data_IF_961038604237
#
_entry.id   IF_961038604237
#
_cell.length_a   1.000
_cell.length_b   1.000
_cell.length_c   1.000
_cell.angle_alpha   90.00
_cell.angle_beta   90.00
_cell.angle_gamma   90.00
#
_symmetry.space_group_name_H-M   'P 1'
#
loop_
_entity.id
_entity.type
_entity.pdbx_description
1 polymer ?
#
# COMPACT_ATOMS: atom_id res chain seq x y z
N UNK A 1 8.55 5.06 1.49
CA UNK A 1 9.00 4.37 2.73
C UNK A 1 10.87 2.89 2.78
N UNK A 2 11.41 3.42 3.54
CA UNK A 2 12.31 1.80 3.72
C UNK A 2 12.55 1.98 5.33
N UNK A 3 11.83 0.66 5.18
CA UNK A 3 11.96 -0.09 6.83
C UNK A 3 14.01 -1.12 6.23
N UNK A 4 14.29 -1.11 7.27
CA UNK A 4 15.55 -2.07 7.33
C UNK A 4 15.33 -3.50 7.98
N UNK A 5 14.66 -4.47 7.93
CA UNK A 5 13.92 -5.31 8.08
C UNK A 5 15.24 -6.18 8.80
N UNK A 6 16.56 -6.25 8.58
CA UNK A 6 17.59 -7.06 8.78
C UNK A 6 17.90 -6.33 10.44
N UNK A 7 18.16 -4.83 10.28
CA UNK A 7 18.42 -4.27 11.52
C UNK A 7 17.74 -4.24 12.46
N UNK A 8 16.26 -4.32 12.14
CA UNK A 8 15.21 -4.53 13.09
C UNK A 8 15.07 -5.68 13.75
N UNK A 9 15.51 -6.91 12.75
CA UNK A 9 15.62 -8.39 13.60
C UNK A 9 17.17 -8.41 14.70
N UNK A 10 17.47 -7.76 14.22
CA UNK A 10 18.75 -7.76 15.12
C UNK A 10 18.64 -7.07 16.52
N UNK A 11 17.90 -5.91 16.31
CA UNK A 11 18.05 -4.51 17.49
C UNK A 11 16.64 -4.10 18.05
N UNK A 12 15.49 -4.67 17.34
CA UNK A 12 14.51 -3.89 17.37
C UNK A 12 13.78 -4.75 18.20
N UNK A 13 13.79 -4.26 19.78
CA UNK A 13 13.19 -4.45 20.88
C UNK A 13 12.08 -3.94 21.02
N UNK A 14 11.40 -2.67 20.33
CA UNK A 14 10.60 -2.14 19.89
C UNK A 14 9.83 -1.83 19.09
N UNK A 15 8.15 -1.40 18.87
CA UNK A 15 7.24 -1.58 18.09
C UNK A 15 7.97 -0.33 17.05
N UNK A 16 7.96 -0.34 15.81
CA UNK A 16 8.09 0.15 14.85
C UNK A 16 7.01 0.19 14.60
N UNK A 17 6.32 1.65 13.73
CA UNK A 17 5.28 2.29 13.45
C UNK A 17 5.92 3.79 12.44
N UNK A 18 5.39 3.18 11.29
CA UNK A 18 5.77 4.34 10.18
C UNK A 18 4.37 4.66 9.40
N UNK A 19 4.02 6.14 9.05
CA UNK A 19 3.04 5.89 8.46
C UNK A 19 4.03 6.83 7.05
N UNK A 20 3.47 6.36 5.61
CA UNK A 20 3.52 7.46 4.57
C UNK A 20 1.92 7.61 4.05
N UNK A 21 2.53 8.83 2.80
CA UNK A 21 1.42 9.20 1.59
C UNK A 21 2.10 9.09 0.93
N UNK A 22 1.37 8.77 -0.69
CA UNK A 22 2.69 9.07 -1.98
C UNK A 22 0.95 9.23 -3.16
N UNK A 23 1.67 10.06 -4.20
CA UNK A 23 0.96 10.97 -4.77
C UNK A 23 1.20 9.92 -6.10
N UNK A 24 -0.09 8.67 -6.45
CA UNK A 24 -0.04 8.15 -7.63
C UNK A 24 -0.79 8.78 -8.78
N UNK A 25 -1.60 9.87 -8.59
CA UNK A 25 -2.35 10.90 -9.79
C UNK A 25 -2.00 10.91 -11.26
N UNK A 26 -0.66 10.80 -11.17
CA UNK A 26 0.37 10.55 -12.48
C UNK A 26 0.30 8.92 -12.94
N UNK A 27 0.06 8.34 -12.36
CA UNK A 27 0.65 6.93 -12.64
C UNK A 27 -1.03 6.25 -13.56
N UNK A 28 -0.54 5.29 -14.72
CA UNK A 28 -1.81 4.80 -14.84
C UNK A 28 -1.71 3.21 -14.45
N UNK A 29 -3.12 3.25 -13.92
CA UNK A 29 -2.91 1.65 -13.91
C UNK A 29 -4.07 0.61 -14.46
N UNK A 30 -4.01 0.58 -15.63
CA UNK A 30 -4.53 -0.29 -16.68
C UNK A 30 -6.23 0.08 -16.62
N UNK A 31 -6.30 1.74 -16.70
CA UNK A 31 -7.78 2.03 -17.00
C UNK A 31 -8.51 2.57 -15.59
N UNK A 32 -7.50 1.92 -14.84
CA UNK A 32 -8.06 2.56 -13.06
C UNK A 32 -6.96 3.93 -12.63
N UNK A 33 -7.65 4.83 -12.51
CA UNK A 33 -6.77 6.06 -11.59
C UNK A 33 -7.36 6.17 -10.36
N UNK A 34 -6.04 6.58 -9.63
CA UNK A 34 -5.98 7.01 -8.11
C UNK A 34 -5.61 8.39 -8.13
N UNK A 35 -6.64 9.35 -7.67
CA UNK A 35 -6.84 10.34 -7.78
C UNK A 35 -6.58 11.20 -6.32
N UNK A 36 -6.44 10.06 -5.06
CA UNK A 36 -6.40 11.07 -3.79
C UNK A 36 -5.04 10.23 -4.18
N UNK A 37 -4.10 10.92 -2.64
CA UNK A 37 -2.75 10.20 -2.21
C UNK A 37 -2.92 9.07 -1.55
N UNK A 38 -2.69 7.84 -1.78
CA UNK A 38 -2.27 6.76 -1.40
C UNK A 38 -1.72 6.69 0.50
N UNK A 39 -2.43 6.42 1.29
CA UNK A 39 -2.12 6.52 2.39
C UNK A 39 -1.68 5.26 3.13
N UNK A 40 -0.64 5.08 3.97
CA UNK A 40 -0.45 3.78 4.60
C UNK A 40 0.50 3.74 5.82
N UNK A 41 -0.02 2.81 6.58
CA UNK A 41 1.03 2.19 7.73
C UNK A 41 1.24 1.34 8.06
N UNK A 42 2.43 1.14 8.38
CA UNK A 42 3.10 -0.36 8.63
C UNK A 42 3.75 -0.37 10.25
N UNK A 43 3.46 -1.73 10.79
CA UNK A 43 4.03 -1.49 11.79
C UNK A 43 4.40 -3.18 11.96
N UNK A 44 5.81 -3.47 12.95
CA UNK A 44 6.51 -4.59 12.84
C UNK A 44 6.37 -4.16 14.53
N UNK A 45 5.79 -5.13 15.11
CA UNK A 45 5.98 -5.63 16.96
C UNK A 45 6.88 -7.07 17.24
N UNK A 46 7.70 -6.81 18.18
CA UNK A 46 8.26 -7.97 18.18
C UNK A 46 7.37 -8.65 18.95
N UNK A 47 7.69 -10.02 19.26
CA UNK A 47 6.40 -10.89 19.84
C UNK A 47 7.63 -11.85 20.60
N UNK A 48 7.13 -12.81 21.46
CA UNK A 48 7.72 -14.07 21.70
C UNK A 48 8.39 -15.09 21.00
N UNK A 49 7.84 -15.59 19.35
CA UNK A 49 8.67 -15.97 18.49
C UNK A 49 9.25 -15.45 17.38
N UNK A 50 9.15 -14.37 17.50
CA UNK A 50 10.02 -13.36 16.04
C UNK A 50 9.04 -12.01 16.26
N UNK A 51 8.59 -11.72 15.09
CA UNK A 51 7.91 -9.86 15.21
C UNK A 51 6.89 -10.78 13.99
N UNK A 52 5.91 -9.84 14.40
CA UNK A 52 4.85 -10.04 13.45
C UNK A 52 4.33 -8.29 12.78
N UNK A 53 4.42 -8.47 11.49
CA UNK A 53 4.29 -7.22 10.69
C UNK A 53 2.82 -7.14 9.98
N UNK A 54 2.44 -5.70 9.54
CA UNK A 54 1.54 -5.26 9.19
C UNK A 54 1.72 -4.41 8.66
N UNK A 55 0.88 -4.43 7.14
CA UNK A 55 0.99 -3.17 6.14
C UNK A 55 -0.61 -2.96 6.12
N UNK A 56 -0.83 -1.69 6.20
CA UNK A 56 -2.14 -1.49 5.74
C UNK A 56 -2.20 -0.04 4.89
N UNK A 57 -2.90 -0.30 3.88
CA UNK A 57 -3.12 0.67 2.76
C UNK A 57 -4.12 0.93 2.24
N UNK A 58 -4.60 2.57 2.38
CA UNK A 58 -6.08 2.96 2.13
C UNK A 58 -6.27 3.53 0.89
N UNK A 59 -6.60 3.56 -0.22
CA UNK A 59 -6.65 4.22 -1.21
C UNK A 59 -7.95 4.53 -2.36
N UNK A 60 -8.33 4.96 -2.77
CA UNK A 60 -9.48 5.24 -3.90
C UNK A 60 -9.25 4.77 -4.87
N UNK A 61 -9.98 4.01 -5.57
CA UNK A 61 -9.80 3.88 -7.43
C UNK A 61 -11.05 4.25 -7.87
N UNK A 62 -10.60 5.05 -9.44
CA UNK A 62 -11.97 4.90 -9.96
C UNK A 62 -11.43 4.00 -11.07
N UNK A 63 -12.55 2.84 -11.47
CA UNK A 63 -12.00 2.41 -12.91
C UNK A 63 -13.88 2.44 -13.03
N UNK A 64 -13.35 2.29 -14.79
CA UNK A 64 -14.48 1.95 -15.65
C UNK A 64 -15.30 0.48 -14.77
N UNK A 65 -16.56 0.36 -15.27
CA UNK A 65 -17.62 -0.63 -14.93
C UNK A 65 -17.33 -1.81 -15.87
N UNK A 66 -16.39 -3.12 -15.56
CA UNK A 66 -16.56 -4.01 -16.22
C UNK A 66 -17.95 -4.69 -17.33
N UNK A 67 -18.69 -4.24 -17.17
CA UNK A 67 -19.71 -4.01 -17.69
C UNK A 67 -19.84 -3.24 -19.20
N UNK A 68 -19.14 -1.62 -19.06
CA UNK A 68 -19.35 -0.88 -19.90
C UNK A 68 -18.00 -1.21 -20.56
N UNK A 69 -17.21 -1.78 -20.20
CA UNK A 69 -15.63 -2.05 -20.82
C UNK A 69 -16.57 -3.44 -22.00
N UNK A 70 -17.11 -4.23 -21.89
CA UNK A 70 -17.81 -5.27 -22.10
C UNK A 70 -18.93 -5.02 -23.77
N UNK A 71 -19.04 -3.32 -23.77
CA UNK A 71 -20.02 -2.75 -24.71
C UNK A 71 -19.18 -2.10 -25.59
N UNK A 72 -18.36 -1.42 -25.57
CA UNK A 72 -17.48 -0.22 -25.98
C UNK A 72 -17.41 -1.02 -27.36
N UNK A 73 -17.54 -0.30 -28.69
CA UNK A 73 -17.52 -1.21 -30.05
C UNK A 73 -15.85 -1.05 -30.84
N UNK A 74 -15.02 -1.07 -29.66
CA UNK A 74 -13.79 -1.32 -30.47
C UNK A 74 -12.93 -2.06 -29.85
N UNK A 75 -12.84 -3.11 -29.87
CA UNK A 75 -11.97 -4.11 -30.13
C UNK A 75 -11.96 -5.16 -31.62
#
# INVERSE_FOLDING_TARGET
MRFDIRNYFKTGKTPYTAQFSEDFSTENFDGSVIREPVTGSFQAVPTADGVVMQLTIAAETDAECARCLTHSPEL
#
